data_IF_584554489913
#
_entry.id   IF_584554489913
#
_cell.length_a   1.000
_cell.length_b   1.000
_cell.length_c   1.000
_cell.angle_alpha   90.00
_cell.angle_beta   90.00
_cell.angle_gamma   90.00
#
_symmetry.space_group_name_H-M   'P 1'
#
loop_
_entity.id
_entity.type
_entity.pdbx_description
1 polymer ?
#
# COMPACT_ATOMS: atom_id res chain seq x y z
N UNK A 1 -10.43 -18.44 0.31
CA UNK A 1 -8.99 -18.07 0.11
C UNK A 1 -7.97 -17.75 1.46
N UNK A 2 -6.90 -18.13 1.41
CA UNK A 2 -6.03 -17.97 2.63
C UNK A 2 -5.35 -16.66 2.36
N UNK A 3 -5.70 -15.67 3.34
CA UNK A 3 -5.17 -14.20 2.96
C UNK A 3 -3.53 -13.89 4.05
N UNK A 4 -3.02 -13.14 3.23
CA UNK A 4 -2.17 -12.37 4.42
C UNK A 4 -2.18 -10.94 4.66
N UNK A 5 -2.67 -10.32 5.45
CA UNK A 5 -2.78 -8.94 5.76
C UNK A 5 -1.45 -7.86 6.44
N UNK A 6 -0.66 -7.03 5.48
CA UNK A 6 0.04 -6.14 5.96
C UNK A 6 -0.21 -4.62 5.89
N UNK A 7 0.36 -4.15 6.56
CA UNK A 7 0.53 -2.50 6.55
C UNK A 7 2.21 -2.06 6.51
N UNK A 8 2.24 -0.29 6.31
CA UNK A 8 2.81 0.37 7.27
C UNK A 8 2.55 1.39 8.47
N UNK A 9 1.16 1.22 8.24
CA UNK A 9 1.08 2.06 10.34
C UNK A 9 0.96 1.15 11.04
N UNK A 10 1.41 0.06 11.40
CA UNK A 10 1.26 -0.47 12.09
C UNK A 10 0.50 -1.63 12.78
N UNK A 11 0.71 -2.52 13.31
CA UNK A 11 -0.43 -4.03 13.55
C UNK A 11 -1.37 -3.59 14.68
N UNK A 12 -1.56 -2.26 15.12
CA UNK A 12 -2.12 -2.09 16.32
C UNK A 12 -3.25 -0.63 15.70
N UNK A 13 -3.12 -0.55 14.45
CA UNK A 13 -3.57 0.84 13.56
C UNK A 13 -5.07 -0.23 13.23
N UNK A 14 -6.21 0.98 13.14
CA UNK A 14 -7.50 0.59 13.00
C UNK A 14 -7.81 0.01 11.57
N UNK A 15 -7.16 0.83 10.51
CA UNK A 15 -6.95 0.78 9.09
C UNK A 15 -6.89 -1.15 8.68
N UNK A 16 -5.95 -1.42 9.60
CA UNK A 16 -5.63 -2.70 9.43
C UNK A 16 -6.22 -4.12 9.78
N UNK A 17 -6.81 -3.14 11.35
CA UNK A 17 -7.72 -4.45 12.21
C UNK A 17 -9.36 -4.56 11.26
N UNK A 18 -10.04 -2.86 10.61
CA UNK A 18 -10.93 -2.74 9.95
C UNK A 18 -10.97 -3.67 8.92
N UNK A 19 -9.67 -3.88 7.95
CA UNK A 19 -9.74 -4.64 6.82
C UNK A 19 -9.99 -6.00 7.22
N UNK A 20 -8.56 -6.77 8.00
CA UNK A 20 -8.98 -8.15 8.54
C UNK A 20 -10.32 -8.23 9.19
N UNK A 21 -10.85 -7.69 9.64
CA UNK A 21 -12.58 -8.00 10.79
C UNK A 21 -13.02 -8.24 9.37
N UNK A 22 -13.28 -7.11 8.25
CA UNK A 22 -13.99 -7.49 7.02
C UNK A 22 -13.87 -8.92 6.30
N UNK A 23 -12.05 -8.87 6.28
CA UNK A 23 -11.97 -10.24 4.89
C UNK A 23 -11.91 -11.40 5.76
N UNK A 24 -12.24 -11.42 6.66
CA UNK A 24 -12.17 -12.93 7.84
C UNK A 24 -13.74 -13.52 8.31
N UNK A 25 -14.43 -12.36 7.30
CA UNK A 25 -15.74 -12.90 6.89
C UNK A 25 -16.07 -13.83 6.22
N UNK A 26 -15.15 -14.09 5.15
CA UNK A 26 -15.23 -15.02 4.40
C UNK A 26 -14.44 -15.68 4.05
N UNK A 27 -13.17 -15.43 4.58
CA UNK A 27 -11.62 -15.92 4.05
C UNK A 27 -10.61 -16.08 5.35
N UNK A 28 -9.63 -17.06 5.10
CA UNK A 28 -8.64 -17.06 6.60
C UNK A 28 -7.56 -16.36 6.52
N UNK A 29 -7.50 -15.45 7.46
CA UNK A 29 -6.46 -14.35 7.83
C UNK A 29 -5.72 -14.62 8.51
N UNK A 30 -4.63 -14.01 8.23
CA UNK A 30 -3.50 -13.39 8.66
C UNK A 30 -2.82 -12.81 8.82
N UNK A 31 -3.03 -11.73 10.18
CA UNK A 31 -2.11 -10.63 9.79
C UNK A 31 -0.38 -10.58 10.19
N UNK A 32 0.00 -9.94 9.56
CA UNK A 32 1.52 -9.81 9.88
C UNK A 32 2.04 -8.28 9.70
N UNK A 33 2.51 -7.80 10.38
CA UNK A 33 2.25 -5.95 10.25
C UNK A 33 3.83 -5.14 10.94
N UNK A 34 4.17 -4.15 10.68
CA UNK A 34 5.20 -3.69 11.77
C UNK A 34 4.47 -3.55 13.18
N UNK A 35 5.54 -3.58 14.17
CA UNK A 35 5.48 -3.18 15.43
C UNK A 35 5.03 -1.57 15.59
N UNK A 36 5.50 -0.90 14.96
CA UNK A 36 5.22 0.81 14.79
C UNK A 36 5.32 1.28 13.27
N UNK A 37 4.77 2.38 13.35
CA UNK A 37 4.63 3.02 11.90
C UNK A 37 6.02 2.95 11.56
N UNK A 38 5.45 2.74 10.16
CA UNK A 38 6.78 2.66 9.15
C UNK A 38 6.76 3.35 7.79
N UNK A 39 5.46 4.58 7.72
CA UNK A 39 5.42 5.63 7.13
C UNK A 39 6.63 6.22 6.47
N UNK A 40 6.47 6.42 4.53
CA UNK A 40 7.78 6.73 3.90
C UNK A 40 9.10 5.77 3.64
N UNK A 41 8.88 4.84 4.23
CA UNK A 41 10.00 3.84 4.39
C UNK A 41 10.48 3.11 3.00
N UNK A 42 9.62 3.35 1.87
CA UNK A 42 9.68 3.25 0.67
C UNK A 42 9.64 1.16 0.54
N UNK A 43 10.48 0.73 -0.40
CA UNK A 43 10.60 -0.90 -0.39
C UNK A 43 11.78 -1.23 0.31
N UNK A 44 11.96 -0.85 1.27
CA UNK A 44 13.49 -0.52 2.23
C UNK A 44 12.93 -2.56 3.46
N UNK A 45 14.71 -3.30 3.20
CA UNK A 45 13.83 -4.35 3.89
C UNK A 45 15.40 -4.75 4.78
N UNK A 46 15.42 -5.14 5.85
CA UNK A 46 16.17 -5.60 6.94
C UNK A 46 16.91 -6.70 6.83
N UNK A 47 18.63 -6.74 6.27
CA UNK A 47 19.40 -7.45 5.64
C UNK A 47 20.39 -7.80 7.30
N UNK A 48 20.61 -7.03 7.51
CA UNK A 48 21.78 -7.20 9.25
C UNK A 48 21.68 -7.19 10.55
N UNK A 49 20.34 -7.10 10.58
CA UNK A 49 19.72 -7.29 12.26
C UNK A 49 18.60 -8.35 11.98
N UNK A 50 18.72 -9.47 13.11
CA UNK A 50 17.85 -10.15 13.29
C UNK A 50 16.34 -9.62 13.32
N UNK A 51 14.99 -10.04 13.07
CA UNK A 51 14.26 -9.73 12.86
C UNK A 51 13.38 -10.12 14.34
N UNK A 52 12.44 -9.47 15.23
CA UNK A 52 11.63 -10.19 16.11
C UNK A 52 10.53 -9.94 15.73
N UNK A 53 9.83 -10.97 16.64
CA UNK A 53 8.26 -11.69 15.56
C UNK A 53 7.64 -11.98 16.97
N UNK A 54 6.42 -11.25 17.16
CA UNK A 54 5.79 -11.55 18.38
C UNK A 54 4.40 -11.99 17.90
N UNK A 55 3.67 -13.12 18.77
CA UNK A 55 2.24 -12.96 18.23
C UNK A 55 1.30 -12.05 19.16
N UNK A 56 0.25 -11.45 18.64
CA UNK A 56 -0.87 -10.56 18.98
C UNK A 56 -2.03 -11.14 18.73
N UNK A 57 -2.64 -10.68 20.42
CA UNK A 57 -4.09 -11.12 20.60
C UNK A 57 -4.92 -9.98 20.44
N UNK A 58 -5.24 -9.50 19.02
CA UNK A 58 -6.08 -8.37 18.69
C UNK A 58 -7.42 -9.21 18.49
N UNK A 59 -7.68 -10.43 17.88
CA UNK A 59 -8.93 -10.13 17.71
C UNK A 59 -9.06 -12.53 17.77
N UNK A 60 -10.57 -12.69 17.75
CA UNK A 60 -10.55 -14.33 17.68
C UNK A 60 -10.50 -14.62 16.65
N UNK A 61 -11.13 -13.70 15.66
CA UNK A 61 -11.15 -14.36 14.03
C UNK A 61 -10.38 -14.71 12.89
N UNK A 62 -9.09 -13.84 13.79
CA UNK A 62 -7.74 -14.16 12.65
C UNK A 62 -6.58 -14.37 13.68
N UNK A 63 -5.50 -14.48 13.09
CA UNK A 63 -3.78 -14.72 13.71
C UNK A 63 -3.46 -13.23 13.59
N UNK A 64 -2.86 -12.83 14.52
CA UNK A 64 -1.84 -11.76 14.05
C UNK A 64 -0.61 -11.23 14.78
N UNK A 65 0.92 -10.98 14.30
CA UNK A 65 1.90 -11.09 14.17
C UNK A 65 2.26 -9.43 13.99
N UNK A 66 3.38 -9.08 15.15
CA UNK A 66 3.62 -7.92 15.04
C UNK A 66 5.32 -8.63 14.79
N UNK A 67 5.98 -7.38 13.64
CA UNK A 67 7.56 -7.78 13.37
C UNK A 67 8.36 -6.24 13.84
N UNK A 68 9.22 -6.57 13.94
CA UNK A 68 10.74 -5.24 13.96
C UNK A 68 11.37 -5.39 12.89
N UNK A 69 10.57 -4.21 11.85
CA UNK A 69 11.18 -4.32 10.75
C UNK A 69 10.07 -3.33 9.70
N UNK A 70 10.14 -3.67 8.40
CA UNK A 70 9.36 -2.81 7.34
C UNK A 70 8.41 -3.65 7.26
N UNK A 71 7.52 -2.76 6.62
CA UNK A 71 6.26 -3.55 5.85
C UNK A 71 6.89 -4.66 4.78
N UNK A 72 7.67 -4.42 3.86
CA UNK A 72 8.11 -5.67 3.15
C UNK A 72 8.66 -6.76 4.03
N UNK A 73 9.20 -6.57 4.86
CA UNK A 73 9.64 -7.54 5.96
C UNK A 73 8.77 -8.63 6.62
N UNK A 74 7.53 -7.77 6.26
CA UNK A 74 5.93 -8.83 6.88
C UNK A 74 5.63 -9.24 6.43
N UNK A 75 6.09 -9.06 4.75
CA UNK A 75 5.71 -9.48 3.58
C UNK A 75 6.15 -10.67 3.68
N UNK A 76 7.97 -10.92 3.79
CA UNK A 76 8.45 -12.11 3.62
C UNK A 76 8.66 -12.65 4.44
N UNK A 77 8.40 -12.73 5.82
CA UNK A 77 8.25 -13.07 6.87
C UNK A 77 6.43 -14.36 7.12
N UNK A 78 5.64 -13.43 6.56
CA UNK A 78 4.12 -13.77 6.63
C UNK A 78 4.27 -14.74 5.53
N UNK A 79 4.82 -15.35 4.56
CA UNK A 79 4.68 -15.52 3.10
C UNK A 79 5.61 -17.02 3.42
N UNK A 80 7.25 -16.66 4.08
CA UNK A 80 8.14 -17.69 4.45
C UNK A 80 7.84 -18.55 6.12
N UNK A 81 7.36 -17.86 6.48
CA UNK A 81 7.42 -18.45 8.19
C UNK A 81 5.75 -18.56 8.54
N UNK A 82 5.29 -17.71 8.66
CA UNK A 82 3.96 -17.58 9.36
C UNK A 82 2.60 -18.28 8.57
N UNK A 83 2.56 -18.18 7.41
CA UNK A 83 1.40 -18.55 6.34
C UNK A 83 2.26 -19.17 5.20
N UNK A 84 2.09 -20.43 5.37
CA UNK A 84 1.60 -21.66 3.93
C UNK A 84 0.82 -21.33 3.24
N UNK A 85 0.93 -21.40 1.68
CA UNK A 85 -0.32 -21.54 1.27
C UNK A 85 -0.87 -20.54 1.21
N UNK A 86 -0.48 -19.64 0.89
CA UNK A 86 -1.44 -17.93 0.88
C UNK A 86 -1.51 -17.60 -0.77
N UNK A 87 -3.00 -17.66 -0.75
CA UNK A 87 -3.70 -17.26 -1.91
C UNK A 87 -3.67 -15.82 -2.61
N UNK A 88 -3.43 -14.61 -1.68
CA UNK A 88 -3.20 -13.30 -1.72
C UNK A 88 -2.68 -12.15 -0.53
N UNK A 89 -2.05 -11.33 -1.04
CA UNK A 89 -1.63 -10.50 0.43
C UNK A 89 -2.46 -9.39 -0.06
N UNK A 90 -2.72 -8.98 1.01
CA UNK A 90 -3.17 -7.30 1.05
C UNK A 90 -2.90 -6.34 1.83
N UNK A 91 -2.32 -5.26 1.49
CA UNK A 91 -1.38 -4.48 2.61
C UNK A 91 -2.23 -3.31 2.28
N UNK A 92 -2.78 -2.76 3.71
CA UNK A 92 -3.55 -1.61 4.22
C UNK A 92 -4.41 -1.89 5.57
N UNK A 93 -5.26 -1.37 5.57
CA UNK A 93 -5.47 0.29 4.69
C UNK A 93 -4.96 1.64 5.24
N UNK A 94 -3.83 2.12 4.04
CA UNK A 94 -3.29 3.00 4.61
C UNK A 94 -4.33 4.37 4.88
N UNK A 95 -3.49 4.57 5.74
CA UNK A 95 -4.15 5.99 6.30
C UNK A 95 -3.83 7.68 5.79
N UNK A 96 -4.54 7.80 4.24
CA UNK A 96 -3.89 8.46 3.27
C UNK A 96 -3.88 8.03 2.05
N UNK A 97 -3.99 8.55 0.92
CA UNK A 97 -3.48 8.27 -0.63
C UNK A 97 -2.36 8.11 -0.99
N UNK A 98 -2.44 6.80 -1.63
CA UNK A 98 -0.99 6.25 -2.37
C UNK A 98 -1.61 6.88 -4.35
N UNK A 99 -1.55 7.54 -4.38
CA UNK A 99 -1.59 7.51 -6.10
C UNK A 99 -0.23 8.42 -6.66
N UNK A 100 -0.51 8.35 -7.83
CA UNK A 100 0.71 8.82 -8.98
C UNK A 100 1.84 8.60 -8.34
N UNK A 101 3.10 9.35 -8.17
CA UNK A 101 4.76 8.66 -7.80
C UNK A 101 4.75 8.69 -6.58
N UNK A 102 3.46 8.79 -5.56
CA UNK A 102 3.97 9.03 -4.44
C UNK A 102 3.92 7.64 -3.94
N UNK A 103 3.61 6.43 -4.61
CA UNK A 103 3.90 4.85 -4.55
C UNK A 103 5.11 4.39 -4.57
N UNK A 104 5.81 5.09 -4.83
CA UNK A 104 7.51 4.96 -4.88
C UNK A 104 8.05 5.14 -3.36
N UNK A 105 7.40 5.97 -3.07
CA UNK A 105 7.60 6.13 -1.13
C UNK A 105 6.64 5.43 -0.66
N UNK A 106 5.81 4.59 -0.64
CA UNK A 106 4.93 3.82 -0.09
C UNK A 106 5.23 2.68 0.90
N UNK A 107 5.35 2.45 2.25
CA UNK A 107 5.20 1.22 2.70
C UNK A 107 3.83 0.36 2.20
N UNK A 108 2.78 1.00 2.12
CA UNK A 108 1.51 -0.04 1.94
C UNK A 108 2.12 -0.34 0.64
N UNK A 109 2.45 0.20 -0.54
CA UNK A 109 2.39 -0.30 -2.30
C UNK A 109 3.57 -1.56 -1.51
N UNK A 110 4.75 -0.94 -1.58
CA UNK A 110 5.83 -1.98 -1.21
C UNK A 110 5.82 -3.51 -0.77
N UNK A 111 5.02 -3.30 0.34
CA UNK A 111 4.43 -4.44 0.66
C UNK A 111 4.06 -5.25 -0.08
N UNK A 112 2.93 -4.83 -0.62
CA UNK A 112 2.11 -5.41 -1.94
C UNK A 112 3.23 -6.26 -3.11
N UNK A 113 4.37 -4.96 -3.63
CA UNK A 113 4.91 -5.22 -4.44
C UNK A 113 5.73 -6.79 -3.94
N UNK A 114 6.15 -6.42 -2.48
CA UNK A 114 7.37 -7.90 -1.69
C UNK A 114 6.28 -9.20 -2.19
N UNK A 115 4.51 -9.06 -1.78
CA UNK A 115 3.74 -10.16 -2.43
C UNK A 115 3.97 -10.60 -3.72
N UNK A 116 4.02 -9.33 -4.68
CA UNK A 116 4.12 -10.39 -6.25
C UNK A 116 5.13 -10.62 -6.87
N UNK A 117 6.61 -10.14 -5.76
CA UNK A 117 7.79 -10.30 -6.15
C UNK A 117 8.12 -12.28 -5.75
N UNK A 118 7.32 -12.65 -4.27
CA UNK A 118 7.14 -14.30 -4.20
C UNK A 118 5.90 -14.83 -5.32
N UNK A 119 5.60 -14.02 -6.04
CA UNK A 119 4.49 -14.68 -7.11
C UNK A 119 3.07 -14.90 -6.52
N UNK A 120 3.11 -14.01 -5.65
CA UNK A 120 1.46 -14.54 -4.94
C UNK A 120 1.01 -12.68 -5.91
N UNK A 121 -0.25 -13.11 -5.90
CA UNK A 121 -1.88 -12.15 -6.44
C UNK A 121 -1.12 -10.96 -5.32
N UNK A 122 -1.35 -9.85 -5.64
CA UNK A 122 -1.40 -8.70 -4.49
C UNK A 122 -2.17 -7.31 -4.64
N UNK A 123 -2.58 -6.62 -3.06
CA UNK A 123 -3.42 -6.18 -3.17
C UNK A 123 -2.71 -4.52 -2.19
N UNK A 124 -2.84 -3.00 -2.79
CA UNK A 124 -2.56 -2.56 -1.69
C UNK A 124 -3.62 -1.39 -2.04
N UNK A 125 -4.15 -1.45 -0.79
CA UNK A 125 -5.35 -0.42 -0.17
C UNK A 125 -4.95 0.52 0.87
N UNK A 126 -5.59 1.92 -0.29
CA UNK A 126 -5.67 3.18 0.74
C UNK A 126 -6.75 4.02 0.79
N UNK A 127 -7.04 4.80 2.13
CA UNK A 127 -7.96 5.66 1.85
C UNK A 127 -7.72 7.00 1.89
N UNK A 128 -8.07 8.25 1.35
CA UNK A 128 -8.13 9.52 1.53
C UNK A 128 -8.94 9.75 2.82
N UNK A 129 -7.93 10.70 4.01
CA UNK A 129 -8.64 10.97 4.96
C UNK A 129 -8.33 12.56 5.25
N UNK A 130 -9.16 13.24 6.00
CA UNK A 130 -8.73 14.81 6.66
C UNK A 130 -7.99 14.96 7.55
N UNK A 131 -6.84 15.11 7.30
CA UNK A 131 -5.31 15.08 8.15
C UNK A 131 -5.84 15.85 9.54
N UNK A 132 -6.71 16.37 9.58
CA UNK A 132 -7.15 17.58 11.02
C UNK A 132 -7.68 17.02 11.98
N UNK A 133 -8.35 15.80 11.55
CA UNK A 133 -9.44 14.29 12.44
C UNK A 133 -8.38 13.18 12.46
N UNK A 134 -8.66 12.46 13.38
CA UNK A 134 -8.16 10.95 13.92
C UNK A 134 -9.18 10.02 13.97
N UNK A 135 -10.43 10.47 13.71
CA UNK A 135 -11.68 9.59 14.26
C UNK A 135 -12.10 8.63 12.38
N UNK A 136 -10.93 8.43 11.60
CA UNK A 136 -11.72 7.98 10.91
C UNK A 136 -12.59 7.06 10.57
N UNK A 137 -13.49 6.29 9.71
CA UNK A 137 -14.13 5.19 9.74
C UNK A 137 -13.36 4.55 8.41
N UNK A 138 -12.98 3.42 8.51
CA UNK A 138 -11.89 2.38 7.75
C UNK A 138 -13.57 1.37 7.18
N UNK A 139 -14.48 1.34 7.49
CA UNK A 139 -15.88 0.34 7.01
C UNK A 139 -15.77 0.59 5.72
N UNK A 140 -16.16 1.62 5.39
CA UNK A 140 -16.30 2.30 3.91
C UNK A 140 -15.24 2.02 3.12
N UNK A 141 -14.12 1.73 3.08
CA UNK A 141 -12.74 1.10 2.47
C UNK A 141 -12.54 -0.36 2.74
N UNK A 142 -13.06 -1.01 3.56
CA UNK A 142 -12.88 -2.45 3.96
C UNK A 142 -14.06 -2.94 3.26
N UNK A 143 -15.17 -2.44 2.90
CA UNK A 143 -16.42 -2.45 2.14
C UNK A 143 -16.14 -2.82 0.90
N UNK A 144 -15.19 -1.53 -0.11
CA UNK A 144 -14.67 -1.53 -1.15
C UNK A 144 -13.83 -2.49 -1.69
N UNK A 145 -13.08 -2.96 -0.93
CA UNK A 145 -12.07 -4.09 -0.92
C UNK A 145 -12.48 -5.23 -0.96
N UNK A 146 -13.24 -5.19 -0.26
CA UNK A 146 -13.76 -6.74 -0.06
C UNK A 146 -14.74 -7.38 -1.40
N UNK A 147 -15.45 -5.80 -2.12
CA UNK A 147 -15.91 -6.23 -3.39
C UNK A 147 -14.59 -6.39 -4.28
N UNK A 148 -13.74 -5.81 -4.67
CA UNK A 148 -13.02 -5.83 -5.10
C UNK A 148 -11.82 -7.26 -5.13
N UNK A 149 -11.88 -7.83 -4.03
CA UNK A 149 -11.30 -9.15 -3.29
C UNK A 149 -12.29 -10.19 -4.73
N UNK A 150 -13.71 -10.20 -4.06
CA UNK A 150 -14.58 -11.16 -4.78
C UNK A 150 -14.61 -10.82 -6.38
N UNK A 151 -14.65 -9.58 -6.70
CA UNK A 151 -14.48 -9.58 -8.29
C UNK A 151 -13.25 -10.34 -8.83
N UNK A 152 -11.99 -9.92 -8.46
CA UNK A 152 -11.11 -10.60 -8.25
C UNK A 152 -10.87 -12.18 -8.25
N UNK A 153 -11.19 -12.87 -7.06
CA UNK A 153 -11.32 -14.10 -7.02
C UNK A 153 -11.92 -14.71 -8.20
N UNK A 154 -13.30 -14.10 -8.63
CA UNK A 154 -13.72 -14.91 -9.92
C UNK A 154 -13.41 -14.85 -10.73
N UNK A 155 -12.59 -13.24 -11.66
CA UNK A 155 -12.36 -13.35 -12.68
C UNK A 155 -10.78 -13.19 -13.38
N UNK A 156 -9.89 -12.96 -12.50
CA UNK A 156 -8.28 -12.72 -12.92
C UNK A 156 -7.73 -12.13 -11.93
N UNK A 157 -6.56 -13.19 -11.03
CA UNK A 157 -5.68 -12.48 -10.15
C UNK A 157 -4.49 -13.29 -10.63
N UNK A 158 -3.41 -12.87 -11.36
CA UNK A 158 -1.80 -12.38 -11.69
C UNK A 158 -1.44 -12.64 -10.55
N UNK A 159 -0.22 -13.17 -10.93
CA UNK A 159 0.78 -13.79 -9.62
C UNK A 159 1.96 -12.47 -9.74
N UNK A 160 1.92 -11.67 -10.80
CA UNK A 160 2.96 -10.59 -11.42
C UNK A 160 2.43 -9.18 -10.97
N UNK A 161 0.97 -9.31 -10.84
CA UNK A 161 0.43 -7.64 -10.55
C UNK A 161 0.15 -7.39 -9.34
N UNK A 162 0.36 -6.37 -8.86
CA UNK A 162 -0.73 -5.63 -7.64
C UNK A 162 -1.13 -4.35 -8.28
N UNK A 163 -2.86 -4.66 -7.21
CA UNK A 163 -3.86 -3.81 -7.54
C UNK A 163 -3.67 -2.68 -6.63
N UNK A 164 -3.44 -1.67 -7.10
CA UNK A 164 -3.15 -0.12 -6.18
C UNK A 164 -4.78 0.73 -6.09
N UNK A 165 -5.33 0.36 -5.02
CA UNK A 165 -6.38 0.40 -4.72
C UNK A 165 -6.74 2.15 -3.65
N UNK A 166 -7.44 2.88 -4.29
CA UNK A 166 -7.46 4.59 -3.55
C UNK A 166 -9.06 4.86 -3.26
N UNK A 167 -9.27 4.81 -1.95
CA UNK A 167 -10.91 4.99 -1.63
C UNK A 167 -11.07 6.34 -1.21
N UNK A 168 -11.76 7.36 -2.11
CA UNK A 168 -11.91 8.69 -1.69
C UNK A 168 -12.61 8.93 0.17
N UNK A 169 -12.88 9.95 0.31
CA UNK A 169 -13.21 10.65 1.47
C UNK A 169 -14.27 11.21 1.50
N UNK A 170 -15.62 10.52 0.97
CA UNK A 170 -16.61 11.30 0.45
C UNK A 170 -17.99 9.76 1.51
N UNK A 171 -19.32 9.81 1.48
CA UNK A 171 -20.39 9.39 2.12
C UNK A 171 -20.14 8.39 0.76
N UNK A 172 -20.45 6.86 1.50
CA UNK A 172 -20.29 5.91 0.29
C UNK A 172 -21.24 5.82 -0.61
N UNK A 173 -22.36 6.38 -0.56
CA UNK A 173 -23.70 6.87 -1.80
C UNK A 173 -23.21 7.44 -2.72
N UNK A 174 -22.50 8.86 -2.51
CA UNK A 174 -21.66 9.34 -3.33
C UNK A 174 -20.64 8.79 -4.22
N UNK A 175 -20.10 7.67 -3.74
CA UNK A 175 -19.20 6.59 -4.78
C UNK A 175 -20.01 6.37 -5.60
N UNK A 176 -19.36 6.91 -7.12
CA UNK A 176 -19.34 6.59 -7.86
C UNK A 176 -19.36 5.32 -8.88
N UNK A 177 -18.49 4.17 -8.01
CA UNK A 177 -18.05 3.13 -8.79
C UNK A 177 -16.57 3.26 -8.65
N UNK A 178 -15.94 1.73 -9.32
CA UNK A 178 -14.66 1.72 -9.72
C UNK A 178 -14.02 2.45 -10.77
N UNK A 179 -12.70 3.05 -10.80
CA UNK A 179 -12.20 3.56 -12.12
C UNK A 179 -10.68 2.80 -12.11
N UNK A 180 -10.60 1.67 -13.73
CA UNK A 180 -9.30 1.78 -13.91
C UNK A 180 -8.65 3.12 -14.45
N UNK A 181 -7.15 2.86 -13.85
CA UNK A 181 -7.00 4.54 -14.45
C UNK A 181 -5.20 4.00 -14.53
N UNK A 182 -4.41 5.07 -14.94
CA UNK A 182 -3.10 5.36 -15.21
C UNK A 182 -2.52 6.02 -13.77
N UNK A 183 -1.36 5.87 -13.21
CA UNK A 183 -0.42 6.46 -11.91
C UNK A 183 -0.51 7.83 -12.49
N UNK A 184 -0.96 9.05 -11.79
CA UNK A 184 -1.19 10.49 -12.18
C UNK A 184 0.73 10.90 -12.27
N UNK A 185 0.96 11.91 -11.69
CA UNK A 185 1.83 12.51 -11.20
C UNK A 185 2.28 13.71 -10.02
N UNK A 186 2.38 13.22 -8.91
CA UNK A 186 2.70 14.40 -7.85
C UNK A 186 4.44 14.64 -7.81
N UNK A 187 4.73 15.95 -7.93
CA UNK A 187 5.77 16.22 -7.68
C UNK A 187 5.74 17.47 -6.45
N UNK A 188 6.32 17.28 -5.26
CA UNK A 188 6.80 17.48 -3.99
C UNK A 188 7.81 18.76 -4.08
N UNK A 189 6.94 20.07 -4.11
CA UNK A 189 8.61 20.80 -3.62
C UNK A 189 8.76 21.12 -2.50
N UNK A 190 10.48 20.93 -1.83
CA UNK A 190 10.04 20.34 -0.84
C UNK A 190 11.45 21.81 -0.55
N UNK A 191 11.01 22.46 0.07
CA UNK A 191 11.42 23.57 1.07
C UNK A 191 12.50 23.27 2.52
N UNK A 192 13.17 23.23 2.82
CA UNK A 192 14.26 23.28 3.99
C UNK A 192 14.62 24.68 5.05
N UNK A 193 13.55 24.45 5.93
CA UNK A 193 13.59 25.17 6.64
C UNK A 193 14.73 25.73 7.50
N UNK A 194 16.18 26.36 7.83
CA UNK A 194 16.68 26.41 9.03
C UNK A 194 16.24 26.56 10.44
N UNK A 195 16.29 25.70 11.33
CA UNK A 195 15.29 25.84 12.93
C UNK A 195 16.16 26.04 13.91
N UNK A 196 17.64 25.59 13.52
CA UNK A 196 18.44 25.38 14.29
C UNK A 196 20.09 25.36 13.80
N UNK A 197 21.05 26.46 14.50
CA UNK A 197 22.43 26.44 14.02
C UNK A 197 23.64 26.26 14.85
N UNK A 198 24.16 25.06 15.53
CA UNK A 198 25.61 25.17 16.29
C UNK A 198 26.54 23.93 15.78
N UNK A 199 26.74 23.13 16.19
CA UNK A 199 27.94 21.96 15.16
C UNK A 199 26.99 21.53 14.13
N UNK A 200 26.06 21.10 14.40
CA UNK A 200 24.88 20.39 13.33
C UNK A 200 24.34 21.85 12.92
N UNK A 201 23.73 21.61 11.90
CA UNK A 201 22.65 22.55 11.23
C UNK A 201 21.18 21.54 11.28
N UNK A 202 20.16 21.92 11.75
CA UNK A 202 19.12 21.35 11.94
C UNK A 202 17.97 21.93 11.20
N UNK A 203 17.19 21.59 9.93
CA UNK A 203 16.67 21.84 8.88
C UNK A 203 15.26 21.33 9.02
N UNK A 204 14.26 21.44 9.00
CA UNK A 204 12.67 21.31 9.24
C UNK A 204 12.07 20.71 7.74
N UNK A 205 11.67 19.96 7.31
CA UNK A 205 10.57 20.03 5.77
C UNK A 205 9.51 20.15 5.61
N UNK A 206 9.71 21.34 4.73
CA UNK A 206 8.00 21.36 3.88
C UNK A 206 8.16 21.38 2.86
N UNK A 207 6.89 20.57 2.77
CA UNK A 207 6.88 19.83 1.28
C UNK A 207 5.50 20.69 0.85
N UNK A 208 5.75 20.99 0.11
CA UNK A 208 3.83 21.62 -0.63
C UNK A 208 3.76 20.58 -2.22
N UNK A 209 2.72 19.45 -1.90
CA UNK A 209 2.55 18.81 -3.09
C UNK A 209 1.70 19.54 -4.02
N UNK A 210 2.57 19.20 -5.22
CA UNK A 210 1.88 19.71 -6.41
C UNK A 210 1.28 19.08 -7.02
N UNK A 211 0.20 18.95 -7.42
CA UNK A 211 -0.67 17.96 -8.20
C UNK A 211 -0.85 18.25 -9.46
N UNK A 212 0.04 17.62 -10.36
CA UNK A 212 -0.11 17.49 -12.17
C UNK A 212 -1.62 16.61 -12.42
N UNK A 213 -2.85 17.41 -12.36
CA UNK A 213 -4.25 16.35 -12.38
C UNK A 213 -3.87 16.34 -14.54
N UNK A 214 -3.38 15.04 -14.75
CA UNK A 214 -4.00 14.74 -15.76
C UNK A 214 -5.04 14.04 -15.95
N UNK A 215 -5.78 13.77 -17.06
CA UNK A 215 -7.27 13.63 -17.21
C UNK A 215 -7.26 12.05 -16.93
N UNK A 216 -7.52 11.41 -16.93
CA UNK A 216 -7.73 9.48 -16.78
C UNK A 216 -6.57 9.17 -15.60
N UNK A 217 -6.60 10.33 -14.71
CA UNK A 217 -4.96 9.81 -14.13
C UNK A 217 -5.93 9.21 -12.42
N UNK A 218 -4.83 8.30 -11.85
CA UNK A 218 -5.83 8.03 -10.22
C UNK A 218 -6.28 9.61 -9.35
N UNK A 219 -5.15 10.36 -9.47
CA UNK A 219 -5.70 11.31 -8.48
C UNK A 219 -6.94 12.45 -9.17
N UNK A 220 -6.84 12.06 -10.49
CA UNK A 220 -8.26 12.63 -11.01
C UNK A 220 -9.26 12.36 -10.72
N UNK A 221 -9.79 10.70 -11.35
CA UNK A 221 -10.18 10.07 -10.40
C UNK A 221 -11.05 9.95 -9.57
N UNK A 222 -10.28 9.95 -8.68
CA UNK A 222 -10.32 9.89 -7.24
C UNK A 222 -10.94 11.22 -6.62
N UNK A 223 -10.03 12.28 -6.98
CA UNK A 223 -11.55 13.79 -7.06
C UNK A 223 -12.91 13.70 -7.77
N UNK A 224 -12.68 12.86 -8.51
CA UNK A 224 -14.65 13.09 -9.27
C UNK A 224 -15.28 11.88 -8.22
N UNK A 225 -14.70 11.60 -7.25
CA UNK A 225 -15.38 10.36 -6.40
C UNK A 225 -15.32 9.05 -6.89
N UNK A 226 -14.70 8.34 -7.36
CA UNK A 226 -14.25 7.29 -7.68
C UNK A 226 -13.26 6.00 -7.26
N UNK A 227 -14.02 5.10 -6.21
CA UNK A 227 -12.80 4.31 -6.45
C UNK A 227 -11.46 3.90 -6.88
N UNK A 228 -10.18 4.33 -7.35
CA UNK A 228 -9.69 3.83 -8.37
C UNK A 228 -8.74 3.45 -8.16
N UNK A 229 -8.58 2.05 -9.23
CA UNK A 229 -7.88 0.97 -9.11
C UNK A 229 -6.42 0.71 -10.65
N UNK A 230 -5.65 0.66 -10.02
CA UNK A 230 -4.42 1.43 -11.08
C UNK A 230 -3.65 -0.57 -10.83
N UNK A 231 -3.36 -1.44 -12.24
CA UNK A 231 -2.48 -2.05 -12.05
C UNK A 231 -1.19 -1.84 -12.14
N UNK A 232 -0.53 -2.07 -11.07
CA UNK A 232 1.16 -2.27 -11.34
C UNK A 232 1.85 -2.89 -11.45
N UNK A 233 3.43 -2.99 -11.75
CA UNK A 233 4.39 -3.96 -11.93
C UNK A 233 5.65 -3.50 -11.31
N UNK A 234 6.25 -4.22 -11.10
CA UNK A 234 7.66 -4.37 -9.81
C UNK A 234 9.04 -3.96 -11.01
N UNK A 235 8.55 -4.41 -12.47
CA UNK A 235 9.85 -4.72 -13.42
C UNK A 235 9.75 -3.10 -14.19
N UNK A 236 10.67 -2.16 -13.75
CA UNK A 236 10.63 -0.74 -14.01
C UNK A 236 12.11 -0.50 -15.42
N UNK A 237 11.55 -1.54 -16.18
CA UNK A 237 12.50 -1.33 -17.50
C UNK A 237 11.46 -0.86 -18.23
N UNK A 238 12.27 0.32 -18.84
CA UNK A 238 11.69 1.13 -19.80
C UNK A 238 11.48 0.51 -21.39
N UNK A 239 10.67 -0.63 -21.69
CA UNK A 239 10.28 -1.29 -22.68
C UNK A 239 10.25 -0.58 -24.26
N UNK A 240 9.96 1.02 -23.65
CA UNK A 240 9.74 2.04 -25.00
C UNK A 240 10.96 2.44 -25.87
N UNK A 241 12.17 2.43 -25.01
CA UNK A 241 13.17 2.72 -25.54
C UNK A 241 14.37 1.84 -25.57
N UNK A 242 14.08 0.52 -25.11
CA UNK A 242 15.24 -0.72 -24.49
C UNK A 242 16.16 -0.93 -25.94
N UNK A 243 15.19 -1.22 -26.85
CA UNK A 243 15.56 -1.33 -28.23
C UNK A 243 16.13 -0.40 -28.96
N UNK A 244 15.81 0.94 -28.91
CA UNK A 244 16.89 2.13 -29.04
C UNK A 244 18.05 2.49 -28.39
N UNK A 245 18.49 1.78 -27.39
CA UNK A 245 19.11 1.61 -26.39
C UNK A 245 20.36 0.86 -26.59
N UNK A 246 19.75 0.03 -26.61
CA UNK A 246 20.69 -1.62 -27.80
C UNK A 246 21.75 -0.79 -28.80
N UNK A 247 20.51 -0.51 -29.56
CA UNK A 247 21.11 -0.02 -30.88
C UNK A 247 22.34 1.40 -30.69
N UNK A 248 22.44 1.70 -29.48
CA UNK A 248 23.21 2.57 -29.39
C UNK A 248 24.75 2.02 -28.95
N UNK A 249 24.38 0.99 -28.02
CA UNK A 249 25.48 0.75 -26.85
C UNK A 249 26.04 -0.51 -27.59
N UNK A 250 25.34 -1.82 -28.18
CA UNK A 250 25.62 -2.82 -28.52
C UNK A 250 26.11 -3.03 -30.36
N UNK A 251 27.25 -2.38 -30.38
CA UNK A 251 27.91 -2.28 -31.28
C UNK A 251 29.31 -3.52 -31.82
#
# INVERSE_FOLDING_TARGET
MKILITNDDGVNARGIYTLAKEISKKHEVIVVAPREQRSAYSHAITIHNPIKIREEKIDEDFKAYSLVGTPADCTQAGLSLLAKDVDLVISGINRGINCGTDILYSGTVSAAIEGAIYNIPSIAISMEVDWARDDEDYSKAANWISKVVDIAENNYLRNDVVLNVNVPNINEEDIKGIKVCKLGKSIYKTDYVLIEENEDRVYETKGIRNEISEDDSDLYFLSQGYVTLTPLHFDFTNFKILDEVKGIFEK
#
